data_IF_412109977668
#
_entry.id   IF_412109977668
#
_cell.length_a   1.000
_cell.length_b   1.000
_cell.length_c   1.000
_cell.angle_alpha   90.00
_cell.angle_beta   90.00
_cell.angle_gamma   90.00
#
_symmetry.space_group_name_H-M   'P 1'
#
loop_
_entity.id
_entity.type
_entity.pdbx_description
1 polymer ?
#
# COMPACT_ATOMS: atom_id res chain seq x y z
N UNK A 1 -12.43 2.03 19.30
CA UNK A 1 -12.45 4.04 19.14
C UNK A 1 -10.88 4.26 19.28
N UNK A 2 -10.62 4.13 17.78
CA UNK A 2 -9.11 4.07 17.05
C UNK A 2 -8.71 5.64 17.16
N UNK A 3 -7.89 6.26 17.77
CA UNK A 3 -7.00 7.13 18.01
C UNK A 3 -5.85 6.80 16.54
N UNK A 4 -5.42 5.96 16.01
CA UNK A 4 -4.89 5.55 14.56
C UNK A 4 -5.26 6.34 13.81
N UNK A 5 -6.50 5.81 13.52
CA UNK A 5 -7.45 5.92 12.11
C UNK A 5 -7.10 7.38 11.49
N UNK A 6 -7.20 8.19 12.18
CA UNK A 6 -7.31 9.60 11.61
C UNK A 6 -5.32 9.64 11.03
N UNK A 7 -4.84 9.48 11.76
CA UNK A 7 -3.07 9.42 10.77
C UNK A 7 -3.09 8.54 9.50
N UNK A 8 -3.33 7.21 9.98
CA UNK A 8 -3.55 6.07 9.05
C UNK A 8 -4.21 6.69 7.27
N UNK A 9 -5.68 7.41 7.98
CA UNK A 9 -6.45 8.39 6.59
C UNK A 9 -5.39 9.17 6.05
N UNK A 10 -4.39 9.97 6.85
CA UNK A 10 -3.48 11.36 6.23
C UNK A 10 -2.37 10.61 5.69
N UNK A 11 -1.95 9.67 6.22
CA UNK A 11 -0.83 8.97 5.44
C UNK A 11 -1.36 8.03 4.03
N UNK A 12 -1.94 7.64 4.17
CA UNK A 12 -2.98 6.54 3.04
C UNK A 12 -2.79 7.77 1.62
N UNK A 13 -3.49 8.85 2.24
CA UNK A 13 -3.63 10.54 1.20
C UNK A 13 -2.46 10.63 0.78
N UNK A 14 -1.64 10.59 1.78
CA UNK A 14 -0.23 10.89 1.47
C UNK A 14 0.32 10.32 0.17
N UNK A 15 0.26 8.56 0.45
CA UNK A 15 0.28 8.07 -0.55
C UNK A 15 -0.23 7.49 -1.88
N UNK A 16 -1.67 8.13 -1.76
CA UNK A 16 -2.28 8.47 -3.24
C UNK A 16 -2.28 9.75 -3.72
N UNK A 17 -1.75 10.94 -3.25
CA UNK A 17 -1.17 12.03 -3.69
C UNK A 17 0.40 11.53 -4.41
N UNK A 18 0.87 10.74 -3.98
CA UNK A 18 2.49 10.65 -4.70
C UNK A 18 2.22 9.14 -5.98
N UNK A 19 1.02 8.30 -5.45
CA UNK A 19 1.04 7.59 -7.06
C UNK A 19 0.38 8.03 -8.33
N UNK A 20 -0.48 9.17 -7.43
CA UNK A 20 -0.90 10.43 -8.60
C UNK A 20 -0.03 10.90 -9.27
N UNK A 21 1.09 11.87 -8.59
CA UNK A 21 2.13 12.65 -8.88
C UNK A 21 2.82 11.43 -9.95
N UNK A 22 3.35 10.22 -9.56
CA UNK A 22 4.01 9.46 -10.83
C UNK A 22 3.51 8.92 -11.54
N UNK A 23 1.96 8.90 -11.49
CA UNK A 23 1.18 8.57 -12.72
C UNK A 23 1.04 9.65 -13.94
N UNK A 24 1.17 10.59 -12.95
CA UNK A 24 1.32 11.96 -14.36
C UNK A 24 0.23 12.23 -14.88
N UNK A 25 0.58 11.88 -16.63
CA UNK A 25 -0.77 11.33 -17.67
C UNK A 25 -0.74 9.98 -18.25
N UNK A 26 0.53 9.12 -17.56
CA UNK A 26 0.12 7.73 -18.18
C UNK A 26 -1.01 7.44 -17.59
N UNK A 27 -1.59 5.95 -18.53
CA UNK A 27 -2.94 5.54 -18.40
C UNK A 27 -2.89 4.45 -17.61
N UNK A 28 -1.71 3.68 -18.04
CA UNK A 28 -1.58 2.51 -17.28
C UNK A 28 0.06 2.78 -16.05
N UNK A 29 -0.13 2.52 -14.92
CA UNK A 29 1.32 2.01 -13.63
C UNK A 29 1.13 0.50 -13.59
N UNK A 30 2.47 0.18 -13.21
CA UNK A 30 2.31 -1.38 -12.76
C UNK A 30 1.60 -1.16 -11.74
N UNK A 31 1.32 -3.03 -11.41
CA UNK A 31 0.75 -3.08 -10.06
C UNK A 31 2.00 -3.00 -9.10
N UNK A 32 2.07 -2.48 -7.95
CA UNK A 32 3.25 -2.51 -7.12
C UNK A 32 2.76 -2.69 -5.37
N UNK A 33 3.53 -3.93 -4.59
CA UNK A 33 3.12 -3.91 -3.46
C UNK A 33 3.98 -3.43 -2.86
N UNK A 34 3.72 -2.66 -1.11
CA UNK A 34 4.51 -1.71 -0.77
C UNK A 34 3.75 -2.04 0.90
N UNK A 35 5.01 -1.89 1.57
CA UNK A 35 5.30 -2.24 3.26
C UNK A 35 5.53 -1.18 3.92
N UNK A 36 5.30 -0.59 5.01
CA UNK A 36 5.80 0.61 5.69
C UNK A 36 4.43 1.70 5.84
N UNK A 37 5.70 2.81 6.05
CA UNK A 37 4.15 4.08 6.63
C UNK A 37 4.05 4.63 5.02
N UNK A 38 2.66 4.85 4.85
CA UNK A 38 1.99 5.05 4.02
C UNK A 38 2.66 6.62 3.62
N UNK A 39 3.36 7.30 2.55
CA UNK A 39 3.75 8.15 1.62
C UNK A 39 5.04 8.53 3.21
N UNK A 40 5.45 7.67 3.52
CA UNK A 40 6.53 7.56 4.48
C UNK A 40 7.71 6.55 3.56
N UNK A 41 8.54 6.23 4.96
CA UNK A 41 9.57 5.24 4.16
C UNK A 41 8.92 3.89 4.25
N UNK A 42 8.90 3.00 2.99
CA UNK A 42 8.50 1.94 2.77
C UNK A 42 9.28 1.07 1.94
N UNK A 43 9.24 -0.27 1.58
CA UNK A 43 9.74 -1.08 0.71
C UNK A 43 8.78 -1.21 -0.57
N UNK A 44 9.02 -1.23 -1.95
CA UNK A 44 8.18 -1.46 -2.90
C UNK A 44 8.87 -3.05 -3.67
N UNK A 45 8.08 -3.65 -3.84
CA UNK A 45 8.04 -4.88 -4.35
C UNK A 45 7.00 -4.45 -5.53
N UNK A 46 7.76 -5.25 -6.78
CA UNK A 46 7.23 -5.71 -8.06
C UNK A 46 6.20 -6.35 -7.77
N UNK A 47 4.69 -6.40 -8.59
CA UNK A 47 3.78 -7.56 -8.18
C UNK A 47 4.30 -8.31 -10.38
N UNK A 48 4.15 -9.72 -9.82
CA UNK A 48 4.70 -10.31 -10.83
C UNK A 48 3.10 -11.42 -10.81
N UNK A 49 2.76 -12.10 -11.83
CA UNK A 49 1.58 -12.65 -12.01
C UNK A 49 1.97 -14.27 -11.65
N UNK A 50 3.56 -14.84 -12.12
CA UNK A 50 4.13 -16.03 -11.50
C UNK A 50 4.21 -16.02 -10.51
N UNK A 51 4.79 -15.10 -9.33
CA UNK A 51 5.01 -15.07 -8.32
C UNK A 51 3.91 -16.27 -7.44
N UNK A 52 4.05 -17.36 -6.73
CA UNK A 52 3.35 -18.40 -5.60
C UNK A 52 3.12 -17.57 -4.99
N UNK A 53 2.56 -18.16 -4.16
CA UNK A 53 1.68 -17.73 -2.32
C UNK A 53 2.98 -17.71 -1.32
N UNK A 54 3.83 -18.58 -1.84
CA UNK A 54 5.32 -18.30 -0.70
C UNK A 54 6.40 -17.26 -1.18
N UNK A 55 6.52 -17.40 -2.26
CA UNK A 55 7.12 -16.44 -3.04
C UNK A 55 6.76 -14.76 -2.33
N UNK A 56 5.86 -14.77 -2.15
CA UNK A 56 4.74 -13.42 -2.08
C UNK A 56 5.47 -13.33 -0.44
N UNK A 57 4.80 -14.26 0.31
CA UNK A 57 5.12 -14.34 2.18
C UNK A 57 6.39 -14.23 2.20
N UNK A 58 7.54 -14.91 1.28
CA UNK A 58 9.07 -14.38 1.91
C UNK A 58 9.54 -12.87 1.06
N UNK A 59 8.23 -12.63 -0.13
CA UNK A 59 9.18 -11.16 0.16
C UNK A 59 8.68 -10.44 0.85
N UNK A 60 7.33 -10.65 1.28
CA UNK A 60 6.66 -9.37 2.29
C UNK A 60 7.40 -9.51 3.53
N UNK A 61 7.82 -10.98 3.84
CA UNK A 61 8.56 -10.98 5.52
C UNK A 61 10.09 -10.27 5.21
N UNK A 62 10.89 -10.45 4.21
CA UNK A 62 11.90 -9.34 3.83
C UNK A 62 11.71 -7.86 3.81
N UNK A 63 10.50 -7.84 2.94
CA UNK A 63 10.51 -6.13 3.41
C UNK A 63 10.31 -5.86 4.45
N UNK A 64 9.67 -6.47 5.84
CA UNK A 64 9.12 -6.16 6.77
C UNK A 64 10.55 -6.04 7.42
N UNK A 65 11.52 -7.53 7.28
CA UNK A 65 13.18 -7.19 8.33
C UNK A 65 13.73 -5.86 7.23
N UNK A 66 13.89 -5.00 6.45
CA UNK A 66 14.55 -4.44 5.99
C UNK A 66 13.80 -3.06 6.43
N UNK A 67 12.44 -2.97 6.97
CA UNK A 67 12.14 -1.70 7.84
C UNK A 67 12.91 -1.56 9.19
N UNK A 68 13.17 -2.29 9.85
CA UNK A 68 13.43 -2.39 11.42
C UNK A 68 14.80 -0.99 11.43
N UNK A 69 14.27 -0.11 12.62
CA UNK A 69 14.55 0.75 12.70
C UNK A 69 14.59 2.20 11.75
N UNK A 70 13.89 1.98 10.41
CA UNK A 70 13.15 2.95 9.86
C UNK A 70 11.72 3.19 9.68
N UNK A 71 11.27 2.12 9.07
CA UNK A 71 9.80 2.45 9.61
C UNK A 71 8.67 3.15 10.72
N UNK A 72 7.96 3.08 11.40
CA UNK A 72 7.03 3.63 12.19
C UNK A 72 6.75 2.13 12.81
N UNK A 73 6.69 2.08 14.22
CA UNK A 73 6.15 0.53 14.86
C UNK A 73 4.86 -0.27 14.15
N UNK A 74 4.51 0.59 13.65
CA UNK A 74 3.76 -0.41 12.66
C UNK A 74 3.15 0.21 11.38
N UNK A 75 4.20 -1.50 10.56
CA UNK A 75 4.29 -1.39 8.88
C UNK A 75 2.82 -1.63 8.37
N UNK A 76 2.35 -0.91 7.82
CA UNK A 76 1.05 -0.79 6.74
C UNK A 76 1.02 -1.33 5.39
N UNK A 77 0.93 -2.41 5.00
CA UNK A 77 0.80 -2.96 3.17
C UNK A 77 -0.40 -2.47 2.93
N UNK A 78 0.28 -1.80 1.48
CA UNK A 78 -0.77 -1.61 0.27
C UNK A 78 -0.34 -1.49 -0.62
N UNK A 79 -1.42 -2.04 -2.02
CA UNK A 79 -1.10 -2.08 -3.27
C UNK A 79 -1.02 -0.70 -4.35
N UNK A 80 -0.17 -0.42 -4.80
CA UNK A 80 -1.11 0.80 -6.03
C UNK A 80 -0.76 -0.02 -7.24
N UNK A 81 -2.21 0.05 -8.38
CA UNK A 81 -2.35 0.01 -9.49
C UNK A 81 -3.39 0.93 -9.88
N UNK A 82 -3.46 0.43 -10.98
CA UNK A 82 -4.38 0.90 -12.15
C UNK A 82 -5.73 0.40 -12.40
N UNK A 83 -6.79 0.68 -12.49
CA UNK A 83 -7.86 0.61 -12.86
C UNK A 83 -8.92 0.50 -11.60
N UNK A 84 -9.79 0.18 -11.29
CA UNK A 84 -11.09 0.43 -10.61
C UNK A 84 -10.72 0.03 -9.57
N UNK A 85 -11.78 1.04 -8.19
CA UNK A 85 -11.71 0.52 -6.96
C UNK A 85 -12.48 -0.23 -6.53
N UNK A 86 -12.19 -1.22 -6.99
CA UNK A 86 -12.93 -2.66 -6.90
C UNK A 86 -11.91 -3.96 -6.57
N UNK A 87 -11.90 -4.40 -5.52
CA UNK A 87 -10.96 -5.95 -5.41
C UNK A 87 -10.97 -6.46 -7.15
N UNK A 88 -9.59 -6.93 -7.10
CA UNK A 88 -9.42 -8.34 -8.16
C UNK A 88 -8.27 -9.02 -7.58
N UNK A 89 -8.83 -10.54 -8.30
CA UNK A 89 -7.71 -11.81 -7.66
C UNK A 89 -5.82 -11.04 -7.14
N UNK A 90 -5.25 -10.18 -7.76
CA UNK A 90 -4.32 -9.66 -7.41
C UNK A 90 -3.93 -9.15 -6.01
N UNK A 91 -5.12 -8.52 -5.51
CA UNK A 91 -5.12 -7.81 -4.44
C UNK A 91 -5.59 -8.94 -3.34
N UNK A 92 -6.31 -9.74 -3.41
CA UNK A 92 -6.44 -11.10 -2.92
C UNK A 92 -5.12 -12.06 -2.30
N UNK A 93 -4.53 -12.43 -3.61
CA UNK A 93 -3.10 -13.06 -3.32
C UNK A 93 -1.85 -12.29 -2.41
N UNK A 94 -2.13 -10.76 -2.96
CA UNK A 94 -0.80 -10.13 -1.70
C UNK A 94 -1.19 -9.94 -0.37
N UNK A 95 -2.91 -9.52 -0.33
CA UNK A 95 -3.26 -9.63 1.10
C UNK A 95 -2.88 -11.17 2.21
N UNK A 96 -3.69 -12.37 1.18
CA UNK A 96 -3.14 -13.55 1.63
C UNK A 96 -1.40 -13.74 2.44
N UNK A 97 -0.68 -12.89 1.74
CA UNK A 97 0.76 -12.90 1.93
C UNK A 97 1.37 -11.87 2.82
N UNK A 98 0.22 -10.70 2.49
CA UNK A 98 0.68 -9.80 3.68
C UNK A 98 0.08 -10.05 5.34
N UNK A 99 -0.81 -11.55 5.26
CA UNK A 99 -1.51 -11.89 5.99
C UNK A 99 -0.49 -13.05 6.95
N UNK A 100 -0.22 -13.50 5.91
CA UNK A 100 1.22 -14.76 6.29
C UNK A 100 2.41 -14.21 6.84
N UNK A 101 2.97 -13.39 6.13
CA UNK A 101 4.19 -12.10 6.32
C UNK A 101 4.32 -11.19 7.82
N UNK A 102 3.22 -10.87 7.92
CA UNK A 102 2.52 -10.21 9.18
C UNK A 102 2.89 -11.43 10.14
N UNK A 103 1.75 -12.31 10.38
CA UNK A 103 1.65 -13.51 11.21
C UNK A 103 3.39 -14.00 11.48
N UNK A 104 3.89 -14.48 10.54
CA UNK A 104 5.17 -14.82 10.98
C UNK A 104 6.32 -13.85 11.77
N UNK A 105 5.74 -12.56 11.71
CA UNK A 105 6.80 -11.87 12.66
C UNK A 105 6.01 -11.49 13.63
N UNK A 106 4.55 -12.51 13.89
CA UNK A 106 4.28 -12.19 15.53
C UNK A 106 3.24 -10.32 15.53
N UNK A 107 3.47 -9.60 14.18
CA UNK A 107 2.27 -8.37 14.05
C UNK A 107 1.04 -8.61 13.62
N UNK A 108 -0.15 -7.95 14.18
CA UNK A 108 -1.31 -7.80 13.63
C UNK A 108 -1.46 -7.13 12.50
N UNK A 109 -1.97 -7.42 11.38
CA UNK A 109 -2.09 -6.77 10.15
C UNK A 109 -3.14 -5.44 10.74
N UNK A 110 -2.98 -4.36 10.10
CA UNK A 110 -3.58 -2.69 10.45
C UNK A 110 -4.36 -2.26 9.54
N UNK A 111 -4.59 -3.53 8.58
CA UNK A 111 -5.50 -2.93 7.24
C UNK A 111 -4.51 -3.77 6.16
N UNK A 112 -5.35 -3.83 4.87
CA UNK A 112 -4.84 -3.75 3.46
C UNK A 112 -5.01 -3.27 2.42
N UNK A 113 -4.31 -2.34 2.12
CA UNK A 113 -5.25 -0.87 1.54
C UNK A 113 -4.94 -1.04 -0.02
N UNK A 114 -5.56 -1.32 -1.38
CA UNK A 114 -5.56 -1.06 -2.64
C UNK A 114 -6.01 0.20 -3.06
N UNK A 115 -4.57 0.90 -3.71
CA UNK A 115 -5.15 2.38 -3.96
C UNK A 115 -5.22 2.76 -5.28
N UNK A 116 -5.76 3.17 -5.66
CA UNK A 116 -5.66 3.60 -7.42
C UNK A 116 -6.00 4.91 -7.42
N UNK A 117 -5.63 5.85 -8.68
CA UNK A 117 -6.00 6.93 -8.58
C UNK A 117 -7.05 7.98 -8.31
N UNK A 118 -8.26 6.91 -8.30
CA UNK A 118 -9.62 6.99 -7.55
C UNK A 118 -9.99 7.38 -6.09
N UNK A 119 -9.02 6.48 -4.94
CA UNK A 119 -8.79 6.22 -4.00
C UNK A 119 -8.07 5.20 -3.34
N UNK A 120 -9.10 5.24 -2.20
CA UNK A 120 -8.61 3.73 -1.80
C UNK A 120 -9.69 2.41 -0.89
N UNK A 121 -9.03 1.18 -0.98
CA UNK A 121 -10.38 0.25 -0.55
C UNK A 121 -9.21 -0.21 0.46
N UNK A 122 -9.81 -0.46 1.75
CA UNK A 122 -9.18 -1.66 2.54
C UNK A 122 -10.00 -2.90 2.11
N UNK A 123 -9.15 -3.84 1.97
CA UNK A 123 -9.76 -5.10 2.00
C UNK A 123 -10.06 -5.92 2.74
N UNK A 124 -9.47 -5.44 4.00
CA UNK A 124 -9.59 -6.17 5.39
C UNK A 124 -11.23 -6.15 5.82
N UNK A 125 -11.52 -4.84 5.41
CA UNK A 125 -13.12 -4.68 6.15
C UNK A 125 -14.01 -3.61 4.79
N UNK A 126 -13.12 -3.81 4.09
CA UNK A 126 -14.16 -3.21 3.02
C UNK A 126 -14.39 -1.81 3.00
N UNK A 127 -14.11 -0.99 3.91
CA UNK A 127 -13.76 0.77 3.71
C UNK A 127 -13.26 1.24 2.44
N UNK A 128 -14.26 1.70 2.24
CA UNK A 128 -13.31 2.43 0.75
C UNK A 128 -13.52 4.67 0.94
N UNK A 129 -13.08 4.86 0.54
CA UNK A 129 -12.85 5.81 -0.03
C UNK A 129 -12.51 6.41 -1.47
N UNK A 130 -13.46 7.19 -1.69
CA UNK A 130 -13.25 7.77 -3.29
C UNK A 130 -13.40 9.37 -3.34
N UNK A 131 -12.51 9.56 -4.06
CA UNK A 131 -12.25 11.39 -4.35
C UNK A 131 -12.67 11.56 -5.87
N UNK A 132 -12.89 11.98 -5.96
CA UNK A 132 -13.76 12.81 -7.56
C UNK A 132 -12.50 13.80 -7.99
N UNK A 133 -11.34 14.14 -7.63
CA UNK A 133 -10.07 14.56 -8.37
C UNK A 133 -9.32 14.45 -7.00
N UNK A 134 -7.91 13.82 -7.38
CA UNK A 134 -7.20 13.99 -6.28
C UNK A 134 -5.75 15.00 -7.42
N UNK A 135 -5.34 16.28 -6.21
CA UNK A 135 -4.52 16.89 -6.64
C UNK A 135 -2.57 15.74 -6.50
N UNK A 136 -1.93 16.20 -7.22
CA UNK A 136 -1.28 15.73 -7.56
C UNK A 136 0.07 16.63 -5.81
N UNK A 137 0.77 16.02 -5.33
CA UNK A 137 1.81 16.56 -4.28
C UNK A 137 2.33 17.81 -5.34
N UNK A 138 2.34 19.13 -4.69
CA UNK A 138 3.25 19.78 -5.28
C UNK A 138 4.78 19.39 -5.24
N UNK A 139 5.65 19.69 -5.90
CA UNK A 139 7.02 19.49 -6.00
C UNK A 139 7.72 20.49 -5.34
N UNK A 140 8.60 19.85 -4.27
CA UNK A 140 9.13 21.20 -3.40
C UNK A 140 10.25 20.94 -3.87
N UNK A 141 10.46 22.83 -4.35
CA UNK A 141 11.85 22.93 -5.05
C UNK A 141 12.98 22.69 -4.54
N UNK A 142 13.91 22.22 -4.51
CA UNK A 142 15.07 22.18 -3.21
C UNK A 142 15.78 23.69 -3.38
N UNK A 143 15.54 23.68 -1.99
CA UNK A 143 16.37 25.30 -1.56
C UNK A 143 17.58 25.39 -1.90
#
# INVERSE_FOLDING_TARGET
MDIDALPLAGQLRAALCDFVTSAGTRRLLPTLFHVGTPGGDHVTLPHDAYFDAGLRSDLVERAIDGLEGRAAERPVPWLSRTGDLSPADCDFAWFAAAREGFGRHGMELPGFFVITRHGWLNLANEDVIRWSRVRPRPLQDPA
#
